data_IF_625404293069
#
_entry.id   IF_625404293069
#
_cell.length_a   1.000
_cell.length_b   1.000
_cell.length_c   1.000
_cell.angle_alpha   90.00
_cell.angle_beta   90.00
_cell.angle_gamma   90.00
#
_symmetry.space_group_name_H-M   'P 1'
#
loop_
_entity.id
_entity.type
_entity.pdbx_description
1 polymer ?
#
# COMPACT_ATOMS: atom_id res chain seq x y z
N UNK A 1 -8.30 -1.91 -21.71
CA UNK A 1 -7.49 -3.14 -20.80
C UNK A 1 -7.94 -1.76 -19.65
N UNK A 2 -8.80 -2.17 -18.50
CA UNK A 2 -8.55 -1.68 -17.28
C UNK A 2 -7.63 -1.66 -16.86
N UNK A 3 -6.66 -0.51 -16.96
CA UNK A 3 -5.28 -0.39 -15.68
C UNK A 3 -5.94 -0.63 -13.93
N UNK A 4 -5.24 -1.32 -13.46
CA UNK A 4 -5.48 -2.26 -12.41
C UNK A 4 -4.72 -0.89 -11.69
N UNK A 5 -5.32 -0.81 -10.26
CA UNK A 5 -4.56 0.20 -9.73
C UNK A 5 -3.72 -0.36 -8.89
N UNK A 6 -2.35 0.00 -8.81
CA UNK A 6 -1.40 -0.23 -7.48
C UNK A 6 -1.27 0.22 -6.71
N UNK A 7 -2.06 -0.33 -5.71
CA UNK A 7 -2.48 0.10 -3.98
C UNK A 7 -1.19 -0.42 -2.95
N UNK A 8 -0.76 0.11 -2.22
CA UNK A 8 0.27 -0.47 -1.44
C UNK A 8 -0.31 -0.37 -0.09
N UNK A 9 -0.98 -1.22 1.15
CA UNK A 9 -1.14 -1.53 2.30
C UNK A 9 -0.18 -1.57 3.46
N UNK A 10 0.01 -0.22 3.74
CA UNK A 10 1.05 -0.06 5.06
C UNK A 10 0.45 -1.10 6.41
N UNK A 11 0.90 -1.85 7.18
CA UNK A 11 0.81 -1.58 8.45
C UNK A 11 -0.04 -3.32 8.68
N UNK A 12 -0.14 -4.23 7.64
CA UNK A 12 -0.65 -5.38 7.53
C UNK A 12 0.30 -6.21 6.87
N UNK A 13 0.31 -7.46 7.11
CA UNK A 13 1.15 -8.88 6.64
C UNK A 13 0.56 -9.68 5.46
N UNK A 14 -0.60 -9.51 5.73
CA UNK A 14 -1.81 -10.45 4.42
C UNK A 14 -3.02 -9.21 4.23
N UNK A 15 -3.19 -9.75 3.04
CA UNK A 15 -4.62 -8.92 2.79
C UNK A 15 -5.92 -9.39 3.46
N UNK A 16 -5.84 -10.55 4.20
CA UNK A 16 -6.65 -11.29 4.85
C UNK A 16 -6.81 -10.56 5.83
N UNK A 17 -6.23 -10.06 6.86
CA UNK A 17 -6.12 -9.51 7.85
C UNK A 17 -7.52 -8.21 8.26
N UNK A 18 -7.83 -7.41 6.17
CA UNK A 18 -8.51 -6.25 5.46
C UNK A 18 -9.91 -6.88 5.51
N UNK A 19 -10.84 -6.78 6.26
CA UNK A 19 -12.60 -7.28 5.61
C UNK A 19 -12.76 -6.44 4.86
N UNK A 20 -13.60 -6.80 3.82
CA UNK A 20 -13.70 -6.65 2.71
C UNK A 20 -12.72 -6.33 1.68
N UNK A 21 -11.50 -6.46 1.55
CA UNK A 21 -10.84 -6.27 0.37
C UNK A 21 -11.13 -6.62 -0.83
N UNK A 22 -11.87 -7.99 -0.79
CA UNK A 22 -12.17 -8.65 -2.34
C UNK A 22 -12.74 -7.88 -3.06
N UNK A 23 -13.58 -6.75 -2.16
CA UNK A 23 -14.29 -6.29 -2.91
C UNK A 23 -13.70 -5.22 -4.95
N UNK A 24 -12.44 -4.71 -3.68
CA UNK A 24 -11.86 -4.00 -4.57
C UNK A 24 -10.48 -5.00 -5.41
N UNK A 25 -9.78 -6.13 -4.69
CA UNK A 25 -8.93 -7.18 -5.87
C UNK A 25 -9.13 -7.36 -7.07
N UNK A 26 -10.38 -7.11 -7.54
CA UNK A 26 -10.20 -6.86 -9.32
C UNK A 26 -9.96 -6.09 -10.05
N UNK A 27 -10.01 -5.10 -9.09
CA UNK A 27 -9.78 -3.27 -9.62
C UNK A 27 -8.52 -2.93 -9.37
N UNK A 28 -8.12 -3.42 -8.59
CA UNK A 28 -5.68 -2.82 -7.36
C UNK A 28 -5.32 -4.48 -7.43
N UNK A 29 -4.28 -3.78 -7.87
CA UNK A 29 -2.70 -4.78 -7.39
C UNK A 29 -2.82 -4.40 -5.78
N UNK A 30 -2.69 -5.56 -5.43
CA UNK A 30 -2.22 -5.06 -3.77
C UNK A 30 -1.26 -5.39 -3.12
N UNK A 31 -0.08 -4.75 -2.41
CA UNK A 31 0.73 -4.89 -2.11
C UNK A 31 0.88 -5.06 -0.22
N UNK A 32 0.87 -5.72 0.59
CA UNK A 32 0.97 -5.49 2.16
C UNK A 32 2.30 -5.47 2.45
N UNK A 33 2.73 -4.30 3.05
CA UNK A 33 3.74 -3.71 3.34
C UNK A 33 4.03 -3.90 5.02
N UNK A 34 4.02 -4.36 5.67
CA UNK A 34 3.82 -4.61 7.04
C UNK A 34 5.03 -4.05 7.96
N UNK A 35 6.47 -3.68 6.97
CA UNK A 35 7.50 -2.92 7.46
C UNK A 35 8.10 -2.17 6.92
N UNK A 36 9.13 -1.37 7.20
CA UNK A 36 9.77 -0.17 6.48
C UNK A 36 10.69 -0.82 4.89
N UNK A 37 11.25 -2.22 4.79
CA UNK A 37 11.77 -2.91 3.90
C UNK A 37 10.81 -2.99 3.09
N UNK A 38 9.69 -3.89 3.56
CA UNK A 38 8.56 -4.26 1.95
C UNK A 38 7.70 -2.94 1.80
N UNK A 39 7.57 -1.77 2.56
CA UNK A 39 7.40 0.01 2.37
C UNK A 39 8.12 0.31 1.05
N UNK A 40 9.64 0.22 1.23
CA UNK A 40 10.75 1.11 0.57
C UNK A 40 10.81 -0.08 -0.66
N UNK A 41 10.03 -0.97 -0.45
CA UNK A 41 9.86 -1.96 -2.00
C UNK A 41 8.71 -1.65 -2.82
N UNK A 42 7.85 -1.40 -2.40
CA UNK A 42 6.38 -1.42 -2.83
C UNK A 42 6.48 0.50 -3.32
N UNK A 43 6.35 1.24 -2.00
CA UNK A 43 6.14 2.50 -2.51
C UNK A 43 6.33 3.32 -3.78
N UNK A 44 7.44 3.18 -4.08
CA UNK A 44 7.89 3.95 -5.70
C UNK A 44 7.26 3.49 -6.41
N UNK A 45 6.36 2.26 -6.77
CA UNK A 45 5.42 1.84 -7.78
C UNK A 45 4.32 2.20 -7.37
N UNK A 46 3.52 2.68 -6.06
CA UNK A 46 2.17 3.71 -5.62
C UNK A 46 1.63 3.82 -5.95
N UNK A 47 0.45 4.04 -6.47
CA UNK A 47 -0.31 5.10 -7.04
C UNK A 47 -0.99 5.65 -5.98
N UNK A 48 -1.59 4.46 -4.73
CA UNK A 48 -2.13 4.63 -4.23
C UNK A 48 -1.76 4.52 -2.66
N UNK A 49 -1.67 4.86 -1.48
CA UNK A 49 -1.35 4.08 -0.53
C UNK A 49 -2.15 4.68 0.59
N UNK A 50 -2.68 3.43 1.36
CA UNK A 50 -3.46 2.79 2.60
C UNK A 50 -2.76 2.35 3.52
N UNK A 51 -3.36 3.44 4.93
CA UNK A 51 -2.50 2.65 6.30
C UNK A 51 -3.63 2.17 6.81
N UNK A 52 -3.49 1.14 7.51
CA UNK A 52 -4.00 0.00 7.69
C UNK A 52 -3.44 0.57 9.43
N UNK A 53 -2.57 0.38 9.84
CA UNK A 53 -2.11 0.70 11.01
C UNK A 53 -1.32 2.05 11.29
N UNK A 54 -1.67 2.91 11.80
CA UNK A 54 -1.33 4.49 12.31
C UNK A 54 0.34 4.61 13.17
N UNK A 55 0.64 3.20 13.63
CA UNK A 55 1.84 3.08 14.42
C UNK A 55 3.23 3.77 13.70
N UNK A 56 3.06 3.92 12.32
CA UNK A 56 3.97 3.92 11.48
C UNK A 56 4.87 5.44 11.31
N UNK A 57 6.27 4.95 12.69
CA UNK A 57 7.81 5.59 12.19
C UNK A 57 7.89 5.93 10.62
N UNK A 58 7.57 4.46 10.11
CA UNK A 58 8.38 4.11 8.76
C UNK A 58 7.53 5.17 7.57
N UNK A 59 6.31 4.98 7.36
CA UNK A 59 5.71 6.09 6.98
C UNK A 59 6.82 7.91 6.89
N UNK A 60 6.79 7.70 7.84
CA UNK A 60 7.46 9.23 7.90
C UNK A 60 8.90 9.07 7.35
N UNK A 61 9.69 7.87 7.04
CA UNK A 61 11.03 7.58 6.80
C UNK A 61 11.01 7.40 5.41
N UNK A 62 9.78 6.89 5.00
CA UNK A 62 9.98 5.91 3.14
C UNK A 62 9.06 7.64 2.44
N UNK A 63 8.57 8.75 3.20
CA UNK A 63 7.51 9.75 1.93
C UNK A 63 8.47 10.41 1.47
N UNK A 64 9.72 10.38 0.78
CA UNK A 64 10.47 10.74 0.12
C UNK A 64 10.20 9.69 -1.19
N UNK A 65 9.84 8.89 -1.39
CA UNK A 65 9.96 7.67 -1.90
C UNK A 65 8.46 7.90 -3.04
N UNK A 66 7.30 8.30 -2.07
CA UNK A 66 6.26 8.35 -2.62
C UNK A 66 6.01 10.08 -3.60
N UNK A 67 6.31 9.37 -5.14
CA UNK A 67 6.44 10.50 -5.62
C UNK A 67 5.33 10.57 -7.01
N UNK A 68 3.95 9.00 -6.58
CA UNK A 68 3.12 9.27 -7.65
C UNK A 68 1.52 8.76 -7.21
N UNK A 69 1.78 9.29 -5.53
CA UNK A 69 0.68 8.91 -4.47
C UNK A 69 -0.45 10.07 -5.49
N UNK A 70 -2.00 9.32 -5.70
CA UNK A 70 -2.94 10.18 -5.69
C UNK A 70 -3.67 10.69 -4.73
N UNK A 71 -4.34 11.56 -4.75
CA UNK A 71 -5.08 11.90 -3.03
C UNK A 71 -6.90 12.62 -3.83
#
# INVERSE_FOLDING_TARGET
MSEQITLVIHGVASVDEIPGIERIAADAQISCAPDLEALQEFLPNAEVLLGWNFRAKDLRQTWHLAEQLRW
#
